data_IF_463733597335
#
_entry.id   IF_463733597335
#
_cell.length_a   1.000
_cell.length_b   1.000
_cell.length_c   1.000
_cell.angle_alpha   90.00
_cell.angle_beta   90.00
_cell.angle_gamma   90.00
#
_symmetry.space_group_name_H-M   'P 1'
#
loop_
_entity.id
_entity.type
_entity.pdbx_description
1 polymer ?
#
# COMPACT_ATOMS: atom_id res chain seq x y z
N UNK A 1 -1.26 -15.37 -17.27
CA UNK A 1 -2.18 -13.92 -16.59
C UNK A 1 -1.94 -13.00 -15.71
N UNK A 2 -1.45 -12.20 -15.98
CA UNK A 2 -0.36 -10.99 -15.07
C UNK A 2 -1.34 -10.95 -13.70
N UNK A 3 -1.10 -11.07 -12.54
CA UNK A 3 -1.69 -10.47 -11.27
C UNK A 3 -1.94 -9.37 -11.34
N UNK A 4 -2.82 -8.37 -10.85
CA UNK A 4 -3.25 -6.78 -10.96
C UNK A 4 -2.26 -6.71 -9.52
N UNK A 5 -1.90 -4.98 -9.85
CA UNK A 5 -1.55 -4.65 -8.12
C UNK A 5 -2.67 -3.86 -7.49
N UNK A 6 -2.21 -3.44 -6.73
CA UNK A 6 -3.20 -2.41 -5.68
C UNK A 6 -2.32 -1.26 -4.95
N UNK A 7 -2.71 -0.46 -4.62
CA UNK A 7 -3.05 0.71 -3.65
C UNK A 7 -4.41 0.73 -2.62
N UNK A 8 -3.55 0.49 -1.18
CA UNK A 8 -4.97 0.30 -0.62
C UNK A 8 -4.72 1.45 0.91
N UNK A 9 -6.21 1.68 1.16
CA UNK A 9 -5.67 2.12 2.70
C UNK A 9 -5.48 1.45 3.86
N UNK A 10 -4.61 1.29 4.56
CA UNK A 10 -4.30 0.46 5.55
C UNK A 10 -5.40 -0.12 6.74
N UNK A 11 -5.79 1.87 7.08
CA UNK A 11 -6.48 1.63 7.72
C UNK A 11 -6.12 1.67 9.14
N UNK A 12 -5.78 2.21 10.48
CA UNK A 12 -4.96 2.94 11.64
C UNK A 12 -4.94 1.52 12.16
N UNK A 13 -3.80 1.65 12.82
CA UNK A 13 -3.36 0.55 14.01
C UNK A 13 -4.02 0.31 15.07
N UNK A 14 -4.31 -0.25 15.64
CA UNK A 14 -4.57 -1.80 15.19
C UNK A 14 -6.17 -2.21 14.92
N UNK A 15 -6.58 -1.26 13.97
CA UNK A 15 -8.13 -1.20 13.87
C UNK A 15 -9.20 -2.92 13.42
N UNK A 16 -8.35 -4.01 12.88
CA UNK A 16 -8.96 -4.69 13.19
C UNK A 16 -9.25 -5.83 13.99
N UNK A 17 -8.29 -5.56 15.20
CA UNK A 17 -8.28 -6.03 16.78
C UNK A 17 -8.95 -5.15 17.87
N UNK A 18 -9.64 -4.13 17.31
CA UNK A 18 -10.67 -3.37 18.20
C UNK A 18 -12.42 -3.67 17.48
N UNK A 19 -13.04 -3.94 18.23
CA UNK A 19 -13.99 -3.90 17.49
C UNK A 19 -14.71 -2.77 17.19
N UNK A 20 -15.11 -1.64 18.26
CA UNK A 20 -15.39 -0.21 17.91
C UNK A 20 -14.72 -0.25 16.32
N UNK A 21 -13.42 -0.04 16.20
CA UNK A 21 -12.71 0.51 15.44
C UNK A 21 -12.96 -0.05 14.04
N UNK A 22 -13.08 -1.95 14.22
CA UNK A 22 -13.44 -2.83 13.03
C UNK A 22 -14.80 -2.49 12.42
N UNK A 23 -15.96 -2.05 13.35
CA UNK A 23 -17.44 -1.84 12.99
C UNK A 23 -17.32 -0.42 12.25
N UNK A 24 -16.38 0.46 12.69
CA UNK A 24 -16.69 1.96 12.24
C UNK A 24 -15.69 1.53 10.73
N UNK A 25 -14.90 0.76 10.36
CA UNK A 25 -14.42 0.28 8.97
C UNK A 25 -15.10 -0.53 8.45
N UNK A 26 -16.17 -0.95 8.88
CA UNK A 26 -16.89 -2.07 7.62
C UNK A 26 -16.75 -2.04 6.04
N UNK A 27 -16.68 -0.37 5.36
CA UNK A 27 -16.59 -0.52 4.05
C UNK A 27 -14.88 -0.97 3.38
N UNK A 28 -13.95 -0.44 4.85
CA UNK A 28 -13.08 -1.11 4.46
C UNK A 28 -12.15 -2.71 4.39
N UNK A 29 -12.82 -3.21 5.59
CA UNK A 29 -13.55 -4.54 6.04
C UNK A 29 -13.51 -5.13 4.99
N UNK A 30 -14.79 -5.09 4.33
CA UNK A 30 -15.51 -5.12 2.91
C UNK A 30 -14.56 -5.16 1.62
N UNK A 31 -13.91 -4.47 1.71
CA UNK A 31 -12.76 -3.80 0.12
C UNK A 31 -11.90 -4.83 0.27
N UNK A 32 -11.37 -5.56 1.71
CA UNK A 32 -10.04 -5.74 1.78
C UNK A 32 -10.71 -7.14 1.28
N UNK A 33 -11.46 -8.34 2.12
CA UNK A 33 -12.17 -9.05 2.34
C UNK A 33 -12.40 -9.52 0.54
N UNK A 34 -12.90 -8.39 -0.70
CA UNK A 34 -13.27 -8.62 -1.63
C UNK A 34 -12.10 -8.95 -2.93
N UNK A 35 -11.14 -8.31 -2.18
CA UNK A 35 -9.58 -8.48 -2.95
C UNK A 35 -9.27 -9.91 -3.39
N UNK A 36 -9.11 -10.48 -2.70
CA UNK A 36 -8.89 -12.43 -3.38
C UNK A 36 -9.81 -12.71 -4.42
N UNK A 37 -11.46 -12.44 -4.45
CA UNK A 37 -12.59 -12.52 -5.73
C UNK A 37 -11.92 -11.67 -6.68
N UNK A 38 -11.35 -10.81 -6.73
CA UNK A 38 -10.95 -10.11 -7.90
C UNK A 38 -9.78 -10.68 -8.65
N UNK A 39 -9.12 -11.75 -8.20
CA UNK A 39 -7.80 -12.32 -8.71
C UNK A 39 -8.07 -13.53 -9.43
N UNK A 40 -7.65 -13.75 -10.50
CA UNK A 40 -7.53 -14.72 -11.39
C UNK A 40 -7.10 -16.12 -10.71
N UNK A 41 -6.12 -16.05 -9.72
CA UNK A 41 -5.87 -17.32 -9.23
C UNK A 41 -5.23 -16.97 -7.74
N UNK A 42 -5.24 -17.17 -7.04
CA UNK A 42 -4.24 -17.48 -5.40
C UNK A 42 -2.65 -16.88 -5.56
N UNK A 43 -2.53 -15.67 -5.39
CA UNK A 43 -1.47 -15.38 -5.42
C UNK A 43 -0.03 -16.27 -4.30
N UNK A 44 0.85 -16.86 -5.17
CA UNK A 44 1.96 -17.69 -4.79
C UNK A 44 2.95 -17.05 -3.56
N UNK A 45 2.46 -15.83 -3.62
CA UNK A 45 3.45 -14.61 -2.31
C UNK A 45 2.75 -13.07 -2.77
N UNK A 46 3.11 -12.42 -0.94
CA UNK A 46 2.37 -11.00 -1.57
C UNK A 46 3.57 -10.27 -1.28
N UNK A 47 4.22 -9.07 -2.37
CA UNK A 47 4.52 -7.97 -2.08
C UNK A 47 4.55 -6.79 -1.69
N UNK A 48 4.42 -6.53 -0.19
CA UNK A 48 4.07 -5.25 0.65
C UNK A 48 4.80 -3.86 0.68
N UNK A 49 4.04 -2.97 0.13
CA UNK A 49 5.23 -1.65 -0.43
C UNK A 49 4.72 -0.76 1.21
N UNK A 50 5.41 -0.74 2.37
CA UNK A 50 4.31 -0.17 3.23
C UNK A 50 4.77 1.05 3.50
N UNK A 51 4.22 2.49 4.05
CA UNK A 51 4.36 3.41 4.21
C UNK A 51 4.95 3.83 5.29
N UNK A 52 5.11 2.47 5.90
CA UNK A 52 5.74 2.65 7.39
C UNK A 52 7.09 2.51 7.78
N UNK A 53 7.87 2.04 6.78
CA UNK A 53 9.08 1.56 6.29
C UNK A 53 9.72 2.58 5.20
N UNK A 54 10.71 3.26 6.04
CA UNK A 54 11.32 4.52 5.22
C UNK A 54 12.74 3.89 4.93
N UNK A 55 13.76 4.17 4.20
CA UNK A 55 15.38 3.87 4.61
C UNK A 55 15.98 4.54 3.00
N UNK A 56 17.66 5.09 3.44
CA UNK A 56 18.30 5.13 2.38
C UNK A 56 18.20 4.49 1.34
N UNK A 57 17.53 3.49 0.95
CA UNK A 57 18.00 2.38 -0.21
C UNK A 57 16.38 2.34 -0.07
N UNK A 58 15.92 1.16 -1.13
CA UNK A 58 14.95 0.54 -0.60
C UNK A 58 15.28 -1.00 -0.41
N UNK A 59 14.88 -0.71 0.83
CA UNK A 59 15.35 -2.40 1.68
C UNK A 59 14.19 -3.42 1.75
N UNK A 60 14.35 -4.60 1.60
CA UNK A 60 13.95 -5.55 1.00
C UNK A 60 13.84 -6.31 2.27
N UNK A 61 12.34 -7.04 2.86
CA UNK A 61 12.48 -7.75 4.25
C UNK A 61 12.96 -9.37 3.79
N UNK A 62 14.37 -9.87 3.96
CA UNK A 62 14.77 -11.19 4.13
C UNK A 62 14.77 -11.96 4.92
N UNK A 63 13.74 -12.06 6.07
CA UNK A 63 13.75 -12.56 7.10
C UNK A 63 12.60 -13.51 6.80
N UNK A 64 13.06 -14.83 7.14
CA UNK A 64 11.79 -16.25 6.75
C UNK A 64 11.08 -16.47 7.71
N UNK A 65 10.85 -15.90 9.14
CA UNK A 65 10.18 -15.96 9.69
C UNK A 65 10.19 -14.54 11.15
N UNK A 66 9.16 -13.80 10.11
CA UNK A 66 9.24 -12.40 10.64
C UNK A 66 8.54 -12.00 11.59
N UNK A 67 9.21 -11.33 12.89
CA UNK A 67 8.26 -10.76 13.81
C UNK A 67 7.24 -10.07 13.38
N UNK A 68 6.80 -9.59 14.89
CA UNK A 68 5.78 -8.41 14.23
C UNK A 68 6.70 -6.84 15.17
N UNK A 69 6.09 -5.56 14.32
CA UNK A 69 6.76 -4.30 15.03
C UNK A 69 5.59 -3.66 14.62
N UNK A 70 4.87 -3.53 16.18
CA UNK A 70 4.20 -2.37 16.97
C UNK A 70 4.60 -0.98 16.53
N UNK A 71 4.06 -0.54 15.46
CA UNK A 71 4.76 0.83 14.87
C UNK A 71 3.33 2.26 15.50
N UNK A 72 2.75 1.66 16.36
CA UNK A 72 1.51 2.60 16.77
C UNK A 72 1.38 2.20 18.35
N UNK A 73 0.66 3.65 19.02
CA UNK A 73 0.96 3.53 20.58
C UNK A 73 -0.77 4.17 21.20
N UNK A 74 -0.54 3.54 22.41
CA UNK A 74 -1.51 4.06 23.51
C UNK A 74 -3.20 3.09 23.24
N UNK A 75 -3.29 2.25 22.50
CA UNK A 75 -3.99 1.35 22.04
C UNK A 75 -4.01 0.21 23.98
N UNK A 76 -5.23 -0.94 23.83
CA UNK A 76 -5.19 -1.95 25.24
C UNK A 76 -4.40 -2.92 24.59
N UNK A 77 -3.52 -3.45 25.94
CA UNK A 77 -2.72 -4.36 25.59
C UNK A 77 -2.84 -5.59 24.88
N UNK A 78 -3.81 -5.90 24.80
CA UNK A 78 -3.85 -6.82 23.64
C UNK A 78 -3.74 -6.86 22.43
N UNK A 79 -3.83 -5.72 22.20
CA UNK A 79 -3.40 -5.60 21.03
C UNK A 79 -1.97 -5.33 20.05
N UNK A 80 -1.02 -5.57 20.76
CA UNK A 80 0.77 -5.56 21.01
C UNK A 80 0.71 -6.94 21.25
N UNK A 81 -0.34 -8.15 21.48
CA UNK A 81 -0.10 -9.45 21.25
C UNK A 81 -0.42 -10.17 20.52
N UNK A 82 -0.96 -9.79 19.64
CA UNK A 82 -1.48 -9.74 18.01
C UNK A 82 -0.40 -10.62 17.29
N UNK A 83 -0.33 -11.64 16.23
CA UNK A 83 0.34 -12.11 15.72
C UNK A 83 0.09 -12.58 14.40
N UNK A 84 0.31 -12.18 13.27
CA UNK A 84 0.09 -12.19 11.53
C UNK A 84 1.16 -13.39 11.38
N UNK A 85 1.13 -15.05 11.43
CA UNK A 85 2.02 -15.74 11.09
C UNK A 85 2.49 -16.09 9.95
N UNK A 86 2.09 -15.41 8.98
CA UNK A 86 2.99 -15.46 7.79
C UNK A 86 4.49 -15.75 7.47
N UNK A 87 4.48 -16.49 6.69
CA UNK A 87 5.81 -16.49 6.60
C UNK A 87 6.76 -15.66 5.68
N UNK A 88 8.12 -15.27 5.80
CA UNK A 88 8.73 -14.47 4.48
C UNK A 88 9.40 -15.25 3.56
N UNK A 89 10.00 -15.04 2.43
CA UNK A 89 10.39 -15.62 1.71
C UNK A 89 11.92 -14.89 1.12
N UNK A 90 12.39 -16.09 1.39
CA UNK A 90 14.57 -15.41 0.81
C UNK A 90 14.59 -15.62 -0.54
N UNK A 91 13.76 -16.49 -1.57
CA UNK A 91 13.59 -16.31 -2.94
C UNK A 91 13.14 -15.00 -3.59
N UNK A 92 11.79 -15.03 -2.63
CA UNK A 92 11.38 -13.75 -3.19
C UNK A 92 12.22 -11.96 -2.55
N UNK A 93 12.53 -12.00 -1.86
CA UNK A 93 13.86 -11.36 -1.48
C UNK A 93 15.01 -10.85 -2.34
N UNK A 94 15.56 -11.85 -2.79
CA UNK A 94 16.74 -12.19 -3.40
C UNK A 94 16.26 -11.43 -5.43
N UNK A 95 14.91 -11.91 -5.57
CA UNK A 95 14.54 -11.63 -6.61
C UNK A 95 13.95 -9.87 -6.53
N UNK A 96 13.61 -9.64 -5.90
CA UNK A 96 12.57 -7.95 -5.68
C UNK A 96 14.17 -7.77 -5.76
N UNK A 97 15.68 -8.07 -4.85
CA UNK A 97 16.31 -6.75 -4.70
C UNK A 97 17.37 -7.26 -6.24
N UNK A 98 17.14 -8.00 -7.35
CA UNK A 98 17.76 -8.46 -8.00
C UNK A 98 17.54 -7.51 -9.04
N UNK A 99 15.71 -7.48 -9.72
CA UNK A 99 14.99 -6.67 -10.08
C UNK A 99 15.35 -4.80 -10.35
N UNK A 100 15.15 -4.91 -8.47
CA UNK A 100 15.45 -3.20 -8.49
C UNK A 100 16.85 -2.97 -8.90
N UNK A 101 18.10 -3.65 -8.55
CA UNK A 101 19.51 -3.55 -9.41
C UNK A 101 19.73 -3.90 -10.75
N UNK A 102 18.74 -4.24 -11.27
CA UNK A 102 19.24 -4.40 -12.85
C UNK A 102 18.31 -2.90 -13.34
N UNK A 103 17.65 -2.13 -12.42
CA UNK A 103 17.22 -0.99 -12.85
C UNK A 103 17.98 -0.01 -12.44
N UNK A 104 19.21 -0.30 -11.92
CA UNK A 104 19.74 0.80 -11.19
C UNK A 104 19.72 1.69 -10.04
N UNK A 105 18.59 0.89 -9.10
CA UNK A 105 18.10 1.79 -8.25
C UNK A 105 18.88 1.04 -6.88
N UNK A 106 18.94 1.47 -5.61
CA UNK A 106 19.59 1.23 -4.65
C UNK A 106 18.98 0.22 -3.96
N UNK A 107 19.25 -1.26 -3.71
CA UNK A 107 18.41 -2.14 -2.87
C UNK A 107 19.08 -2.93 -2.01
N UNK A 108 18.74 -3.25 -0.66
CA UNK A 108 19.60 -3.75 0.34
C UNK A 108 18.74 -4.87 0.81
N UNK A 109 18.95 -6.01 1.33
CA UNK A 109 18.19 -6.94 2.74
C UNK A 109 17.94 -6.42 3.75
N UNK A 110 16.85 -6.29 4.84
CA UNK A 110 16.86 -6.80 6.08
C UNK A 110 16.47 -7.91 6.85
N UNK A 111 17.03 -8.55 7.23
CA UNK A 111 16.90 -9.72 7.87
C UNK A 111 16.28 -9.95 9.45
N UNK A 112 16.35 -8.47 9.93
CA UNK A 112 15.21 -8.44 11.01
C UNK A 112 14.30 -7.77 11.20
N UNK A 113 13.82 -6.99 9.91
CA UNK A 113 12.31 -6.67 9.78
C UNK A 113 11.48 -7.77 10.04
N UNK A 114 10.03 -7.38 11.09
CA UNK A 114 8.71 -7.27 11.01
C UNK A 114 8.14 -6.61 10.54
N UNK A 115 6.50 -7.43 10.66
CA UNK A 115 5.52 -6.82 10.03
C UNK A 115 4.93 -5.40 10.90
N UNK A 116 4.88 -4.23 9.81
CA UNK A 116 4.39 -3.44 10.80
C UNK A 116 3.04 -3.24 10.51
N UNK A 117 2.01 -2.53 11.15
CA UNK A 117 0.51 -2.19 11.22
C UNK A 117 0.11 -2.10 8.94
N UNK A 118 0.53 -1.52 8.61
CA UNK A 118 0.46 -1.24 7.31
C UNK A 118 0.67 -2.62 6.58
N UNK A 119 1.53 -3.61 6.89
CA UNK A 119 1.56 -4.82 6.31
C UNK A 119 0.01 -5.75 6.90
N UNK A 120 0.71 -5.78 8.63
CA UNK A 120 -0.27 -7.02 9.33
C UNK A 120 -1.58 -6.44 9.42
N UNK A 121 -2.47 -5.36 9.25
CA UNK A 121 -3.13 -4.76 9.85
C UNK A 121 -4.56 -5.48 8.57
N UNK A 122 -4.23 -4.98 7.07
CA UNK A 122 -4.74 -4.96 6.34
C UNK A 122 -4.59 -6.64 5.83
N UNK A 123 -4.01 -7.40 5.85
CA UNK A 123 -3.52 -9.07 5.62
C UNK A 123 -4.07 -9.55 6.48
N UNK A 124 -4.44 -9.65 7.82
CA UNK A 124 -5.15 -9.84 8.64
C UNK A 124 -6.38 -10.00 8.04
N UNK A 125 -7.00 -9.14 7.43
CA UNK A 125 -8.16 -9.26 6.64
C UNK A 125 -8.78 -9.86 5.58
N UNK A 126 -7.52 -9.37 4.57
CA UNK A 126 -7.76 -10.34 3.48
C UNK A 126 -7.22 -11.70 3.50
N UNK A 127 -6.39 -12.09 4.18
CA UNK A 127 -6.27 -13.47 4.11
C UNK A 127 -5.67 -14.17 5.80
N UNK A 128 -6.56 -14.30 6.17
CA UNK A 128 -6.79 -14.35 7.70
C UNK A 128 -5.99 -15.42 8.18
N UNK A 129 -5.58 -16.57 7.10
CA UNK A 129 -4.74 -18.13 7.78
C UNK A 129 -3.35 -17.64 7.66
N UNK A 130 -3.03 -16.66 7.29
CA UNK A 130 -1.58 -16.44 6.99
C UNK A 130 -0.58 -17.72 6.31
N UNK A 131 -1.68 -17.63 5.30
CA UNK A 131 -0.72 -19.38 4.58
C UNK A 131 0.41 -19.50 3.39
N UNK A 132 0.72 -17.86 3.09
CA UNK A 132 1.34 -17.83 1.93
C UNK A 132 2.83 -16.84 2.50
N UNK A 133 4.01 -17.01 1.98
CA UNK A 133 4.90 -15.82 2.00
C UNK A 133 4.30 -14.18 1.41
N UNK A 134 4.99 -13.73 2.54
CA UNK A 134 4.77 -12.11 2.22
C UNK A 134 5.81 -11.23 2.67
N UNK A 135 6.59 -10.60 1.82
CA UNK A 135 7.86 -9.56 1.98
C UNK A 135 7.09 -8.09 1.61
N UNK A 136 8.04 -7.48 2.88
CA UNK A 136 7.75 -6.16 2.60
C UNK A 136 8.79 -5.37 1.92
N UNK A 137 8.78 -3.81 1.10
CA UNK A 137 9.72 -3.43 1.11
C UNK A 137 9.52 -1.77 1.47
N UNK A 138 10.27 -1.09 1.26
CA UNK A 138 10.69 0.25 1.91
C UNK A 138 10.35 1.21 1.00
N UNK A 139 10.10 2.14 1.49
CA UNK A 139 10.14 3.59 0.65
C UNK A 139 11.68 4.22 0.98
N UNK A 140 11.73 4.54 -0.17
CA UNK A 140 13.33 5.36 -0.14
C UNK A 140 13.51 6.81 0.48
N UNK A 141 14.19 7.34 1.44
CA UNK A 141 14.14 8.25 1.77
C UNK A 141 14.60 9.55 0.48
N UNK A 142 13.75 10.98 1.43
CA UNK A 142 13.68 11.44 0.20
C UNK A 142 12.35 11.58 -0.61
N UNK A 143 11.67 10.39 -0.71
CA UNK A 143 9.88 10.06 -1.11
C UNK A 143 10.07 10.77 -2.71
N UNK A 144 10.98 10.73 -3.46
CA UNK A 144 10.67 10.97 -4.60
C UNK A 144 9.75 10.49 -5.47
N UNK A 145 8.47 10.87 -5.92
CA UNK A 145 7.86 10.47 -6.80
C UNK A 145 7.88 9.62 -7.96
N UNK A 146 9.00 10.13 -8.43
CA UNK A 146 9.48 9.66 -9.94
C UNK A 146 10.48 8.55 -9.62
N UNK A 147 11.08 8.35 -8.46
CA UNK A 147 11.95 7.11 -8.17
C UNK A 147 11.20 5.60 -7.74
N UNK A 148 9.60 6.20 -7.00
CA UNK A 148 8.83 5.01 -6.89
C UNK A 148 8.02 4.60 -8.19
N UNK A 149 7.67 5.18 -9.13
CA UNK A 149 7.27 4.70 -10.27
C UNK A 149 8.13 4.40 -10.54
N UNK A 150 9.78 4.39 -11.21
CA UNK A 150 10.62 3.61 -11.38
C UNK A 150 10.99 2.59 -10.80
N UNK A 151 10.70 2.27 -9.64
CA UNK A 151 11.14 1.02 -8.48
C UNK A 151 9.40 0.23 -9.29
N UNK A 152 8.63 0.56 -9.38
CA UNK A 152 6.52 -0.58 -9.72
C UNK A 152 7.15 -0.79 -11.37
N UNK A 153 8.15 -0.07 -11.73
CA UNK A 153 8.31 -0.63 -13.18
C UNK A 153 9.20 -2.10 -13.11
N UNK A 154 10.06 -1.34 -12.32
CA UNK A 154 11.28 -2.50 -11.98
C UNK A 154 10.66 -4.21 -11.30
N UNK A 155 10.01 -3.65 -10.75
CA UNK A 155 8.66 -5.13 -10.01
C UNK A 155 7.87 -5.23 -11.21
N UNK A 156 7.30 -4.95 -11.91
CA UNK A 156 6.41 -5.47 -12.82
C UNK A 156 6.38 -6.84 -13.47
N UNK A 157 7.88 -7.44 -13.20
CA UNK A 157 7.52 -8.75 -13.77
C UNK A 157 7.19 -9.97 -12.78
N UNK A 158 7.03 -9.42 -11.60
CA UNK A 158 6.56 -10.01 -10.03
C UNK A 158 4.70 -10.77 -10.12
N UNK A 159 4.80 -9.95 -11.09
CA UNK A 159 2.78 -10.15 -11.51
C UNK A 159 2.91 -11.07 -12.24
N UNK A 160 3.42 -11.73 -13.29
CA UNK A 160 3.68 -12.97 -13.70
C UNK A 160 4.28 -14.05 -13.34
N UNK A 161 5.13 -13.72 -12.26
CA UNK A 161 5.47 -14.86 -11.57
C UNK A 161 4.88 -15.13 -10.10
N UNK A 162 3.72 -14.54 -10.20
CA UNK A 162 2.27 -14.54 -9.49
C UNK A 162 2.91 -14.13 -7.98
N UNK A 163 3.35 -13.01 -7.71
CA UNK A 163 3.66 -12.36 -7.02
C UNK A 163 1.91 -11.27 -6.78
N UNK A 164 1.44 -10.94 -5.96
CA UNK A 164 0.47 -9.78 -5.54
C UNK A 164 1.29 -8.61 -5.08
N UNK A 165 1.21 -7.26 -5.53
CA UNK A 165 2.10 -6.40 -5.25
C UNK A 165 0.56 -5.24 -4.99
N UNK A 166 1.00 -4.47 -3.33
CA UNK A 166 0.25 -4.19 -2.75
C UNK A 166 1.27 -2.78 -1.99
N UNK A 167 0.86 -1.79 -2.29
CA UNK A 167 0.95 -0.18 -2.07
C UNK A 167 0.23 -0.36 -0.80
N UNK A 168 0.67 -0.01 0.60
CA UNK A 168 0.04 -0.31 1.82
C UNK A 168 0.19 1.32 2.11
N UNK A 169 -0.80 2.48 2.38
CA UNK A 169 -0.85 3.29 2.86
C UNK A 169 -2.25 3.75 2.84
N UNK A 170 -2.37 5.36 2.44
CA UNK A 170 -4.05 5.76 3.00
C UNK A 170 -3.83 7.09 2.02
N UNK A 171 -5.33 7.40 1.42
CA UNK A 171 -4.79 8.13 0.26
C UNK A 171 -5.48 9.97 1.06
N UNK A 172 -5.41 9.66 2.20
CA UNK A 172 -5.50 11.20 2.99
C UNK A 172 -4.85 10.53 4.25
N UNK A 173 -3.42 11.31 4.53
CA UNK A 173 -2.74 11.23 5.61
C UNK A 173 -2.27 12.34 6.69
N UNK A 174 -3.56 13.36 7.33
CA UNK A 174 -2.75 14.69 8.17
C UNK A 174 -3.76 13.97 9.27
N UNK A 175 -3.09 13.25 9.88
CA UNK A 175 -3.38 13.20 11.69
C UNK A 175 -3.97 14.56 11.95
N UNK A 176 -3.22 15.40 12.11
CA UNK A 176 -3.29 16.59 13.10
C UNK A 176 -4.91 17.08 12.42
N UNK A 177 -5.37 17.14 11.14
CA UNK A 177 -6.70 17.51 11.07
C UNK A 177 -7.90 16.25 10.23
N UNK A 178 -7.46 15.21 11.01
CA UNK A 178 -8.53 14.24 10.96
C UNK A 178 -9.78 15.10 12.03
N UNK A 179 -11.52 14.33 11.29
CA UNK A 179 -12.35 14.86 12.02
C UNK A 179 -12.94 15.78 11.00
N UNK A 180 -13.82 16.60 11.18
CA UNK A 180 -14.94 18.04 10.43
C UNK A 180 -13.44 18.21 9.33
N UNK A 181 -12.00 19.17 9.79
CA UNK A 181 -11.38 19.45 9.16
C UNK A 181 -10.84 19.04 8.33
N UNK A 182 -10.74 17.13 7.78
CA UNK A 182 -9.93 16.93 6.72
C UNK A 182 -11.05 16.72 5.51
N UNK A 183 -12.91 16.95 5.80
CA UNK A 183 -13.59 16.71 4.97
C UNK A 183 -13.08 17.62 3.21
N UNK A 184 -13.14 19.09 3.19
CA UNK A 184 -12.89 19.30 2.24
C UNK A 184 -11.75 19.07 1.26
N UNK A 185 -10.40 19.00 2.08
CA UNK A 185 -9.53 18.64 1.90
C UNK A 185 -9.10 17.58 1.19
N UNK A 186 -9.40 16.14 1.82
CA UNK A 186 -9.70 15.18 1.27
C UNK A 186 -10.47 14.63 0.51
N UNK A 187 -11.69 15.69 0.10
CA UNK A 187 -12.39 15.40 -0.74
C UNK A 187 -11.57 15.58 -2.01
N UNK A 188 -11.31 16.95 -2.00
CA UNK A 188 -10.83 17.39 -2.96
C UNK A 188 -9.36 17.01 -3.85
N UNK A 189 -8.78 16.21 -2.58
CA UNK A 189 -7.31 15.38 -3.11
C UNK A 189 -7.70 14.00 -3.59
N UNK A 190 -8.76 13.26 -3.01
CA UNK A 190 -9.36 12.45 -3.88
C UNK A 190 -10.29 12.24 -4.92
N UNK A 191 -10.72 13.23 -5.47
CA UNK A 191 -11.04 13.49 -6.99
C UNK A 191 -10.20 13.85 -7.86
N UNK A 192 -9.23 14.45 -7.23
CA UNK A 192 -8.30 14.52 -8.40
C UNK A 192 -7.44 13.23 -8.69
N UNK A 193 -7.25 12.32 -7.93
CA UNK A 193 -6.78 11.37 -7.44
C UNK A 193 -7.90 10.10 -8.73
N UNK A 194 -8.99 10.45 -8.31
CA UNK A 194 -10.16 9.60 -9.48
C UNK A 194 -9.79 9.75 -10.89
N UNK A 195 -9.89 11.55 -10.92
CA UNK A 195 -9.55 12.02 -12.73
C UNK A 195 -8.27 11.52 -12.69
N UNK A 196 -6.87 11.66 -11.94
CA UNK A 196 -5.91 11.02 -12.71
C UNK A 196 -5.53 9.69 -13.16
N UNK A 197 -6.39 8.67 -12.10
CA UNK A 197 -5.76 7.57 -12.06
C UNK A 197 -6.70 6.53 -12.92
N UNK A 198 -8.05 7.50 -13.26
CA UNK A 198 -8.80 6.25 -13.83
C UNK A 198 -9.46 7.17 -15.23
N UNK A 199 -9.30 7.99 -14.90
CA UNK A 199 -10.34 9.19 -16.45
C UNK A 199 -8.70 9.83 -17.60
N UNK A 200 -7.84 9.37 -16.65
CA UNK A 200 -6.87 10.05 -17.73
C UNK A 200 -5.93 9.02 -18.51
N UNK A 201 -5.26 9.46 -19.41
CA UNK A 201 -4.31 8.66 -20.21
C UNK A 201 -3.14 8.06 -19.65
N UNK A 202 -2.74 7.11 -20.15
CA UNK A 202 -1.57 7.08 -18.97
C UNK A 202 -0.20 7.96 -18.92
N UNK A 203 0.49 8.43 -19.82
CA UNK A 203 1.25 9.58 -19.80
C UNK A 203 0.34 10.60 -19.13
N UNK A 204 -0.30 11.04 -18.76
CA UNK A 204 -1.11 12.37 -17.96
C UNK A 204 -1.09 11.73 -16.76
N UNK A 205 -1.24 10.30 -16.50
CA UNK A 205 -1.64 9.78 -15.12
C UNK A 205 -0.03 9.42 -14.65
N UNK A 206 0.67 9.10 -15.45
CA UNK A 206 2.52 9.56 -14.92
C UNK A 206 2.82 10.50 -14.88
N UNK A 207 2.36 11.83 -14.84
CA UNK A 207 2.89 13.04 -14.99
C UNK A 207 2.09 13.82 -13.84
N UNK A 208 0.67 13.55 -13.98
CA UNK A 208 0.45 13.56 -12.36
C UNK A 208 0.73 13.26 -10.86
N UNK A 209 0.92 12.08 -11.08
CA UNK A 209 1.88 11.67 -10.00
C UNK A 209 3.14 12.12 -9.77
N UNK A 210 3.58 12.49 -10.58
CA UNK A 210 5.00 13.09 -10.65
C UNK A 210 4.61 14.20 -10.07
N UNK A 211 4.16 14.93 -10.05
CA UNK A 211 3.80 16.39 -9.52
C UNK A 211 2.56 16.68 -8.85
N UNK A 212 2.22 15.58 -8.06
CA UNK A 212 1.29 15.06 -7.01
C UNK A 212 0.71 16.30 -6.15
N UNK A 213 1.84 17.12 -5.74
CA UNK A 213 2.04 18.49 -5.07
C UNK A 213 1.28 19.68 -5.74
N UNK A 214 0.86 19.76 -7.00
CA UNK A 214 0.12 20.66 -7.73
C UNK A 214 -1.27 20.45 -7.95
N UNK A 215 -1.76 18.89 -6.97
CA UNK A 215 -3.05 18.71 -6.93
C UNK A 215 -3.96 19.41 -5.83
N UNK A 216 -5.10 19.35 -5.51
CA UNK A 216 -5.74 20.30 -4.92
C UNK A 216 -5.49 19.94 -3.62
N UNK A 217 -5.11 20.82 -2.59
CA UNK A 217 -5.25 20.14 -0.90
C UNK A 217 -4.43 19.26 -0.82
N UNK A 218 -3.36 19.07 -1.90
CA UNK A 218 -2.17 17.95 -1.74
C UNK A 218 -0.99 18.00 -0.85
N UNK A 219 -0.68 19.48 0.00
CA UNK A 219 0.36 19.58 1.19
C UNK A 219 -0.89 19.20 2.73
N UNK A 220 -2.00 19.21 2.26
CA UNK A 220 -3.09 19.49 3.18
C UNK A 220 -3.38 17.77 3.59
N UNK A 221 -3.82 17.19 2.24
CA UNK A 221 -3.63 15.29 2.73
C UNK A 221 -2.45 14.99 3.12
N UNK A 222 -1.82 15.65 2.36
CA UNK A 222 -0.52 14.63 2.82
C UNK A 222 0.65 15.90 3.23
N UNK A 223 1.18 16.01 4.28
CA UNK A 223 2.09 17.20 4.94
C UNK A 223 3.82 16.66 4.63
N UNK A 224 3.71 15.09 4.61
CA UNK A 224 4.71 14.44 3.96
C UNK A 224 4.18 13.16 3.09
N UNK A 225 4.56 12.61 2.65
CA UNK A 225 4.34 11.57 1.17
C UNK A 225 4.46 10.11 1.98
N UNK A 226 4.85 10.29 2.55
CA UNK A 226 5.13 8.74 2.96
C UNK A 226 3.66 7.30 2.71
N UNK A 227 2.49 7.54 3.18
CA UNK A 227 1.31 7.26 2.72
C UNK A 227 0.85 7.30 1.10
N UNK A 228 1.04 8.26 0.55
CA UNK A 228 0.47 8.30 -0.74
C UNK A 228 1.83 7.44 -1.67
N UNK A 229 2.78 7.68 -1.31
CA UNK A 229 4.19 7.00 -2.31
C UNK A 229 3.64 5.31 -2.61
N UNK A 230 3.42 4.82 -1.84
CA UNK A 230 3.05 3.44 -2.45
C UNK A 230 2.27 3.28 -3.70
N UNK A 231 1.40 4.39 -3.55
CA UNK A 231 0.70 4.54 -5.19
C UNK A 231 1.51 4.81 -6.22
N UNK A 232 2.39 5.12 -6.45
CA UNK A 232 3.19 5.52 -7.21
C UNK A 232 4.23 3.65 -7.62
N UNK A 233 4.50 3.20 -6.56
CA UNK A 233 5.23 1.97 -6.89
C UNK A 233 4.14 0.88 -7.54
N UNK A 234 2.81 0.78 -7.17
CA UNK A 234 1.66 -0.36 -7.43
C UNK A 234 1.28 0.34 -8.88
N UNK A 235 1.22 1.54 -9.46
CA UNK A 235 0.93 1.97 -10.88
C UNK A 235 2.29 1.60 -11.60
N UNK A 236 3.65 2.06 -11.26
CA UNK A 236 4.34 1.34 -12.13
C UNK A 236 4.96 0.14 -12.17
N UNK A 237 4.11 -0.95 -11.54
CA UNK A 237 4.40 -2.01 -11.98
C UNK A 237 2.84 -2.39 -12.80
N UNK A 238 1.80 -1.86 -13.19
CA UNK A 238 0.73 -1.79 -13.85
C UNK A 238 0.53 -0.62 -14.83
N UNK A 239 1.95 -0.14 -15.38
CA UNK A 239 1.57 1.75 -15.58
C UNK A 239 0.69 1.47 -16.50
N UNK A 240 1.02 0.91 -17.36
CA UNK A 240 -0.36 0.76 -18.93
C UNK A 240 -1.76 0.45 -18.81
N UNK A 241 -1.80 -0.70 -17.67
CA UNK A 241 -3.31 -1.19 -17.28
C UNK A 241 -4.16 -0.39 -16.60
N UNK A 242 -5.71 -0.29 -16.86
CA UNK A 242 -6.70 -0.06 -16.55
C UNK A 242 -6.51 0.35 -14.93
N UNK A 243 -6.85 1.34 -14.45
CA UNK A 243 -7.44 1.81 -12.80
C UNK A 243 -8.81 1.30 -12.19
N UNK A 244 -9.25 1.18 -11.17
CA UNK A 244 -10.53 1.08 -10.79
C UNK A 244 -10.45 1.43 -9.75
N UNK A 245 -11.38 2.00 -8.60
CA UNK A 245 -11.35 2.12 -7.58
C UNK A 245 -12.20 0.97 -7.11
N UNK A 246 -11.75 0.62 -6.00
CA UNK A 246 -12.21 -0.72 -5.46
C UNK A 246 -12.56 -0.50 -3.55
N UNK A 247 -12.02 0.83 -3.27
CA UNK A 247 -12.88 0.99 -2.04
C UNK A 247 -13.17 2.75 -2.17
N UNK A 248 -13.97 3.02 -1.48
CA UNK A 248 -14.30 4.64 -1.52
C UNK A 248 -15.52 4.81 -0.42
N UNK A 249 -15.02 5.35 0.34
CA UNK A 249 -15.15 5.65 1.65
C UNK A 249 -15.12 7.08 2.36
N UNK A 250 -16.60 7.98 2.49
CA UNK A 250 -16.35 9.10 2.88
C UNK A 250 -17.24 9.22 4.27
N UNK A 251 -16.19 10.30 4.92
CA UNK A 251 -16.54 10.89 6.27
C UNK A 251 -16.00 9.56 7.07
N UNK A 252 -15.08 8.63 6.70
CA UNK A 252 -14.23 7.67 7.73
C UNK A 252 -13.43 8.99 8.63
N UNK A 253 -13.15 8.76 10.22
CA UNK A 253 -12.27 8.92 11.11
C UNK A 253 -13.02 10.48 11.66
N UNK A 254 -14.14 10.68 10.92
CA UNK A 254 -15.03 11.88 11.23
C UNK A 254 -15.02 12.81 10.18
N UNK A 255 -14.46 12.79 8.86
CA UNK A 255 -14.42 13.34 8.04
C UNK A 255 -13.82 13.26 6.52
N UNK A 256 -12.95 12.17 7.05
CA UNK A 256 -12.04 11.91 5.81
C UNK A 256 -12.61 11.29 4.60
N UNK A 257 -12.27 11.59 3.20
CA UNK A 257 -12.43 10.70 2.31
C UNK A 257 -11.12 9.78 1.87
N UNK A 258 -11.51 8.47 1.84
CA UNK A 258 -10.46 7.70 1.62
C UNK A 258 -11.12 7.05 0.38
N UNK A 259 -9.96 6.74 -0.71
CA UNK A 259 -10.12 5.41 -1.15
C UNK A 259 -8.75 4.58 -1.85
N UNK A 260 -9.20 3.42 -1.87
CA UNK A 260 -8.26 2.19 -2.48
C UNK A 260 -8.52 2.02 -4.02
N UNK A 261 -6.92 1.81 -4.85
CA UNK A 261 -7.35 1.49 -6.31
C UNK A 261 -6.53 0.44 -6.80
N UNK A 262 -6.92 -0.22 -8.27
CA UNK A 262 -6.78 -1.52 -8.21
C UNK A 262 -6.27 -1.67 -9.53
N UNK A 263 -4.90 -1.96 -10.27
CA UNK A 263 -4.29 -1.68 -11.72
C UNK A 263 -4.67 -2.80 -11.89
N UNK A 264 -5.16 -3.34 -13.07
CA UNK A 264 -5.17 -4.17 -13.83
C UNK A 264 -5.97 -5.00 -14.65
N UNK A 265 -5.97 -5.22 -16.10
CA UNK A 265 -7.10 -5.92 -16.46
C UNK A 265 -8.18 -6.90 -15.98
N UNK A 266 -9.43 -5.97 -16.54
CA UNK A 266 -10.63 -6.90 -15.66
C UNK A 266 -10.97 -7.93 -16.28
N UNK A 267 -10.61 -9.26 -15.43
CA UNK A 267 -10.90 -10.61 -16.05
C UNK A 267 -12.36 -10.80 -16.28
#
# INVERSE_FOLDING_TARGET
MNLPTYFISHGGGPWPYMEDMRKAMHVLEESLVDIPRQLPHKPKAILMISAHWEDHAFRVMSNPAPGMLYDYGGFPEHTYHVHYSAPGSHELAERVIELIRSAGLPALADAQRGFDHGAFAPLAVMYPDADMPVVQLSLRAGLAPAEHLALGRALAPLRAEGVLIIGSGLSYHNLRRFGPLAKEPSSSFDDWLQDSLIASSTTERVARLINWEEAPAARVAHPREEHLLPLMVAVGAAEDEVASCVYHEENIFGGVVASSFRFGAIA
#
